data_IF_218685172015
#
_entry.id   IF_218685172015
#
_cell.length_a   1.000
_cell.length_b   1.000
_cell.length_c   1.000
_cell.angle_alpha   90.00
_cell.angle_beta   90.00
_cell.angle_gamma   90.00
#
_symmetry.space_group_name_H-M   'P 1'
#
loop_
_entity.id
_entity.type
_entity.pdbx_description
1 polymer ?
#
# COMPACT_ATOMS: atom_id res chain seq x y z
N UNK A 1 9.53 14.65 -8.75
CA UNK A 1 9.38 14.44 -7.36
C UNK A 1 10.55 13.72 -6.79
N UNK A 2 11.72 12.82 -7.36
CA UNK A 2 12.87 12.45 -6.05
C UNK A 2 13.06 13.20 -5.65
N UNK A 3 13.69 14.77 -5.60
CA UNK A 3 14.44 15.56 -4.81
C UNK A 3 13.90 16.40 -4.24
N UNK A 4 12.64 16.44 -4.26
CA UNK A 4 10.60 16.90 -3.87
C UNK A 4 11.05 16.39 -1.70
N UNK A 5 11.43 16.83 -1.10
CA UNK A 5 11.89 16.64 0.26
C UNK A 5 10.31 16.25 0.84
N UNK A 6 9.74 17.23 0.62
CA UNK A 6 7.84 17.61 0.59
C UNK A 6 6.75 16.36 0.34
N UNK A 7 7.63 15.82 -0.54
CA UNK A 7 6.43 13.98 -1.49
C UNK A 7 6.69 13.30 -0.31
N UNK A 8 6.28 12.10 0.48
CA UNK A 8 6.76 11.32 0.73
C UNK A 8 6.25 10.42 -0.50
N UNK A 9 6.88 9.66 -1.38
CA UNK A 9 6.84 8.72 -1.92
C UNK A 9 7.43 7.17 -2.18
N UNK A 10 5.93 6.25 -2.10
CA UNK A 10 6.30 4.62 -1.68
C UNK A 10 6.21 4.12 -3.42
N UNK A 11 6.86 2.90 -3.61
CA UNK A 11 6.56 1.92 -4.90
C UNK A 11 6.23 0.87 -5.06
N UNK A 12 5.19 0.18 -4.60
CA UNK A 12 4.27 -0.80 -4.49
C UNK A 12 4.97 -1.99 -5.41
N UNK A 13 5.44 -2.52 -5.32
CA UNK A 13 5.47 -4.21 -6.18
C UNK A 13 4.59 -4.99 -5.54
N UNK A 14 4.15 -5.97 -6.60
CA UNK A 14 3.79 -7.43 -6.67
C UNK A 14 4.44 -8.36 -7.58
N UNK A 15 5.00 -9.47 -6.90
CA UNK A 15 5.82 -10.37 -7.96
C UNK A 15 4.60 -11.20 -8.94
N UNK A 16 3.34 -11.41 -8.66
CA UNK A 16 2.13 -12.01 -9.46
C UNK A 16 1.42 -11.01 -10.43
N UNK A 17 1.81 -9.45 -10.67
CA UNK A 17 1.62 -9.03 -11.62
C UNK A 17 2.80 -8.49 -12.27
N UNK A 18 2.52 -9.02 -13.79
CA UNK A 18 3.66 -8.74 -14.58
C UNK A 18 4.00 -7.24 -15.54
N UNK A 19 3.07 -6.16 -15.15
CA UNK A 19 2.72 -5.23 -15.34
C UNK A 19 3.86 -4.25 -14.14
N UNK A 20 3.85 -4.41 -13.22
CA UNK A 20 5.17 -4.12 -11.81
C UNK A 20 6.26 -4.97 -12.02
N UNK A 21 6.90 -3.40 -12.19
CA UNK A 21 8.07 -3.33 -12.31
C UNK A 21 9.23 -4.60 -11.04
N UNK A 22 8.98 -5.91 -10.69
CA UNK A 22 9.61 -6.13 -9.78
C UNK A 22 10.69 -6.26 -9.56
N UNK A 23 11.39 -5.77 -8.07
CA UNK A 23 12.93 -5.84 -8.03
C UNK A 23 13.53 -4.54 -8.62
N UNK A 24 12.85 -3.68 -9.34
CA UNK A 24 13.63 -2.60 -9.85
C UNK A 24 13.77 -1.47 -8.92
N UNK A 25 15.01 -0.54 -8.93
CA UNK A 25 15.04 0.67 -8.37
C UNK A 25 14.57 1.45 -9.28
N UNK A 26 13.36 2.28 -9.58
CA UNK A 26 13.25 3.14 -10.36
C UNK A 26 14.04 4.60 -10.53
N UNK A 27 14.67 5.22 -9.46
CA UNK A 27 15.76 6.16 -9.25
C UNK A 27 16.76 5.45 -10.10
N UNK A 28 17.04 4.04 -9.78
CA UNK A 28 18.56 3.83 -10.97
C UNK A 28 18.56 3.77 -11.86
N UNK A 29 17.06 2.70 -12.13
CA UNK A 29 16.87 2.31 -13.61
C UNK A 29 16.58 3.73 -14.66
N UNK A 30 16.54 5.42 -14.33
CA UNK A 30 16.36 6.37 -14.71
C UNK A 30 17.26 7.29 -14.28
N UNK A 31 18.55 7.06 -13.57
CA UNK A 31 19.41 7.68 -13.78
C UNK A 31 19.42 8.73 -12.55
N UNK A 32 19.03 9.11 -11.83
CA UNK A 32 18.28 9.79 -10.94
C UNK A 32 19.35 10.10 -9.54
N UNK A 33 19.69 11.23 -8.74
CA UNK A 33 20.21 11.16 -7.67
C UNK A 33 19.37 9.68 -6.74
N UNK A 34 20.17 9.64 -5.98
CA UNK A 34 19.52 8.67 -5.11
C UNK A 34 18.99 9.85 -3.86
N UNK A 35 18.08 9.86 -3.29
CA UNK A 35 17.20 10.39 -2.46
C UNK A 35 16.78 9.66 -1.38
N UNK A 36 16.84 8.50 -1.31
CA UNK A 36 16.35 7.73 0.41
C UNK A 36 14.84 7.37 -0.29
N UNK A 37 14.09 7.79 -1.39
CA UNK A 37 12.76 7.83 -1.75
C UNK A 37 13.02 7.31 -3.71
N UNK A 38 12.12 6.61 -3.93
CA UNK A 38 10.63 5.92 -3.03
C UNK A 38 11.26 4.93 -2.10
N UNK A 39 10.05 4.64 -1.38
CA UNK A 39 10.61 3.43 -0.10
C UNK A 39 9.60 2.51 -1.38
N UNK A 40 10.65 1.28 -1.25
CA UNK A 40 9.90 0.18 -2.10
C UNK A 40 9.21 -0.60 -0.76
N UNK A 41 7.71 -1.27 -1.25
CA UNK A 41 7.66 -2.01 -0.41
C UNK A 41 6.59 -3.13 -1.42
N UNK A 42 6.15 -3.96 -1.24
CA UNK A 42 5.80 -5.34 -1.80
C UNK A 42 4.73 -6.26 -1.24
N UNK A 43 3.84 -5.91 -2.14
CA UNK A 43 2.25 -6.85 -1.89
C UNK A 43 2.21 -7.88 -2.37
N UNK A 44 1.30 -8.76 -1.95
CA UNK A 44 1.04 -10.08 -1.96
C UNK A 44 -0.33 -10.19 -2.68
N UNK A 45 -0.55 -10.15 -3.77
CA UNK A 45 -2.24 -10.49 -4.29
C UNK A 45 -3.10 -11.73 -3.64
N UNK A 46 -2.49 -12.45 -3.33
CA UNK A 46 -2.75 -13.36 -2.46
C UNK A 46 -3.91 -13.29 -1.30
N UNK A 47 -2.68 -12.21 -0.32
CA UNK A 47 -3.07 -12.01 0.77
C UNK A 47 -4.32 -10.89 1.13
N UNK A 48 -4.66 -10.42 -0.17
CA UNK A 48 -5.89 -9.50 -0.35
C UNK A 48 -7.27 -10.18 -0.23
N UNK A 49 -7.12 -11.38 -0.98
CA UNK A 49 -7.72 -11.98 -1.65
C UNK A 49 -8.16 -13.13 -1.15
N UNK A 50 -9.75 -13.52 -0.85
CA UNK A 50 -9.84 -15.03 -0.41
C UNK A 50 -9.51 -16.07 -1.38
N UNK A 51 -9.16 -17.47 -0.96
CA UNK A 51 -8.68 -18.13 -1.34
C UNK A 51 -9.54 -18.97 -2.66
N UNK A 52 -10.65 -18.96 -2.90
CA UNK A 52 -11.41 -19.02 -3.95
C UNK A 52 -11.43 -17.72 -5.05
N UNK A 53 -11.39 -17.01 -4.21
CA UNK A 53 -11.84 -15.30 -5.45
C UNK A 53 -9.97 -15.69 -6.16
N UNK A 54 -8.73 -15.67 -5.58
CA UNK A 54 -7.60 -15.76 -6.14
C UNK A 54 -7.41 -16.74 -7.05
N UNK A 55 -7.94 -18.00 -6.84
CA UNK A 55 -7.91 -18.64 -7.38
C UNK A 55 -8.52 -18.34 -9.02
N UNK A 56 -10.25 -18.33 -9.01
CA UNK A 56 -10.57 -17.95 -9.97
C UNK A 56 -9.76 -16.74 -11.06
N UNK A 57 -8.83 -15.90 -10.52
CA UNK A 57 -8.20 -14.97 -11.46
C UNK A 57 -7.31 -14.85 -11.60
N UNK A 58 -6.24 -15.72 -10.61
CA UNK A 58 -4.51 -16.28 -10.73
C UNK A 58 -4.16 -16.36 -11.86
N UNK A 59 -4.63 -16.58 -13.05
CA UNK A 59 -4.35 -16.79 -15.05
C UNK A 59 -4.49 -15.32 -15.27
N UNK A 60 -5.38 -14.77 -15.37
CA UNK A 60 -5.99 -13.40 -15.37
C UNK A 60 -5.15 -12.26 -15.16
N UNK A 61 -4.06 -11.84 -16.18
CA UNK A 61 -2.95 -10.81 -15.97
C UNK A 61 -3.60 -9.43 -15.53
N UNK A 62 -3.96 -9.00 -16.68
CA UNK A 62 -4.89 -7.59 -16.42
C UNK A 62 -5.21 -7.28 -15.00
N UNK A 63 -6.25 -8.55 -14.65
CA UNK A 63 -7.38 -8.69 -13.46
C UNK A 63 -6.27 -8.86 -11.81
N UNK A 64 -5.36 -9.13 -12.27
CA UNK A 64 -4.27 -9.13 -11.06
C UNK A 64 -3.73 -7.70 -11.21
N UNK A 65 -3.36 -7.11 -11.84
CA UNK A 65 -2.94 -5.74 -11.73
C UNK A 65 -3.93 -4.40 -11.72
N UNK A 66 -4.96 -4.90 -12.32
CA UNK A 66 -5.63 -3.86 -12.19
C UNK A 66 -6.38 -4.09 -10.46
N UNK A 67 -6.12 -5.25 -9.58
CA UNK A 67 -6.46 -5.55 -8.14
C UNK A 67 -5.66 -4.75 -7.55
N UNK A 68 -4.20 -4.24 -7.47
CA UNK A 68 -3.92 -3.10 -6.46
C UNK A 68 -4.93 -2.13 -6.62
N UNK A 69 -6.01 -1.51 -7.62
CA UNK A 69 -6.59 -0.33 -7.34
C UNK A 69 -8.08 -0.85 -7.16
N UNK A 70 -8.16 -1.93 -6.86
CA UNK A 70 -9.47 -2.58 -6.44
C UNK A 70 -9.58 -2.41 -4.80
N UNK A 71 -10.71 -3.18 -4.34
CA UNK A 71 -10.97 -3.66 -2.93
C UNK A 71 -10.43 -4.86 -3.25
N UNK A 72 -10.06 -4.94 -1.58
CA UNK A 72 -9.60 -6.34 -0.93
C UNK A 72 -10.75 -6.80 -0.57
N UNK A 73 -10.98 -8.44 -0.79
CA UNK A 73 -11.46 -9.25 0.24
C UNK A 73 -11.40 -9.77 1.87
N UNK A 74 -9.85 -9.16 1.68
CA UNK A 74 -9.19 -9.67 3.80
C UNK A 74 -8.35 -8.25 3.72
N UNK A 75 -8.83 -8.00 4.68
CA UNK A 75 -7.71 -6.96 5.51
C UNK A 75 -6.76 -7.11 5.24
N UNK A 76 -5.60 -6.18 4.68
CA UNK A 76 -4.26 -6.27 4.58
C UNK A 76 -3.78 -4.89 4.23
N UNK A 77 -2.48 -4.80 4.95
CA UNK A 77 -1.76 -3.56 4.79
C UNK A 77 -1.97 -2.48 3.81
N UNK A 78 -2.25 -3.00 2.89
CA UNK A 78 -2.15 -2.78 1.74
C UNK A 78 -3.63 -2.74 1.03
N UNK A 79 -4.43 -1.77 1.04
CA UNK A 79 -5.86 -1.20 0.62
C UNK A 79 -5.68 -0.01 -0.31
N UNK A 80 -6.50 0.05 -1.16
CA UNK A 80 -6.36 1.12 -2.33
C UNK A 80 -6.85 2.77 -1.82
N UNK A 81 -8.59 2.20 -1.60
CA UNK A 81 -9.20 3.06 -0.71
C UNK A 81 -8.86 3.48 0.91
N UNK A 82 -8.49 2.98 1.34
CA UNK A 82 -7.71 3.10 2.94
C UNK A 82 -6.24 4.14 2.37
N UNK A 83 -6.26 3.69 1.69
CA UNK A 83 -4.49 4.78 1.59
C UNK A 83 -5.16 5.80 0.71
N UNK A 84 -5.96 6.21 -0.27
CA UNK A 84 -6.59 7.63 -0.61
C UNK A 84 -7.42 8.13 0.32
N UNK A 85 -8.57 7.24 1.09
CA UNK A 85 -9.37 8.03 1.51
C UNK A 85 -9.35 7.80 2.95
N UNK A 86 -8.56 6.80 3.41
CA UNK A 86 -8.94 6.45 5.24
C UNK A 86 -8.55 7.12 5.89
N UNK A 87 -8.32 7.37 7.39
CA UNK A 87 -8.55 8.44 7.94
C UNK A 87 -6.90 8.38 8.75
N UNK A 88 -5.70 7.58 7.95
CA UNK A 88 -4.41 7.71 8.53
C UNK A 88 -3.77 8.03 7.72
N UNK A 89 -2.99 9.36 7.74
CA UNK A 89 -1.54 9.61 7.01
C UNK A 89 -1.13 8.49 6.47
N UNK A 90 -0.57 8.63 5.18
CA UNK A 90 -0.21 7.50 4.24
C UNK A 90 1.27 6.79 4.81
N UNK A 91 2.13 8.04 5.25
CA UNK A 91 3.51 7.33 6.10
C UNK A 91 3.62 6.85 7.38
N UNK A 92 2.12 7.21 8.13
CA UNK A 92 1.59 6.48 9.27
C UNK A 92 1.41 5.06 9.08
N UNK A 93 0.87 4.48 7.98
CA UNK A 93 0.05 3.69 7.39
C UNK A 93 1.14 2.27 6.68
N UNK A 94 2.00 3.19 6.55
CA UNK A 94 3.27 2.73 6.11
C UNK A 94 4.37 1.93 6.59
N UNK A 95 4.53 2.38 8.25
CA UNK A 95 5.50 2.37 9.19
C UNK A 95 5.10 1.33 10.21
N UNK A 96 3.34 1.22 10.26
CA UNK A 96 2.80 0.08 11.13
C UNK A 96 1.65 -0.72 10.20
N UNK A 97 2.15 -1.33 9.65
CA UNK A 97 1.13 -2.33 8.58
C UNK A 97 -0.13 -2.99 9.77
N UNK A 98 0.32 -3.77 11.15
CA UNK A 98 -0.40 -4.34 11.88
C UNK A 98 -1.57 -3.70 12.58
N UNK A 99 -1.42 -1.87 12.93
CA UNK A 99 -1.84 -0.87 13.04
C UNK A 99 -2.99 -1.16 11.99
N UNK A 100 -2.66 -1.22 10.72
CA UNK A 100 -3.85 -0.36 9.86
C UNK A 100 -4.98 -2.20 9.68
N UNK A 101 -4.40 -3.22 9.80
CA UNK A 101 -5.25 -4.26 10.17
C UNK A 101 -5.92 -4.09 11.54
N UNK A 102 -5.42 -3.67 12.82
CA UNK A 102 -6.19 -3.80 13.53
C UNK A 102 -7.46 -2.26 14.41
N UNK A 103 -7.31 -1.34 13.18
CA UNK A 103 -7.58 -0.02 13.63
C UNK A 103 -9.11 0.11 13.45
N UNK A 104 -9.22 -0.83 13.13
CA UNK A 104 -10.84 -0.97 12.49
C UNK A 104 -11.45 -2.23 13.13
N UNK A 105 -13.06 -1.76 13.41
CA UNK A 105 -13.74 -3.14 14.34
C UNK A 105 -13.88 -3.84 13.41
N UNK A 106 -15.17 -4.80 13.28
CA UNK A 106 -15.14 -5.89 12.33
C UNK A 106 -16.27 -5.24 11.14
N UNK A 107 -16.97 -4.08 11.86
CA UNK A 107 -18.19 -3.55 11.44
C UNK A 107 -17.87 -2.56 10.68
N UNK A 108 -16.43 -2.43 10.29
CA UNK A 108 -15.85 -0.94 10.22
C UNK A 108 -15.36 -0.16 10.59
N UNK A 109 -16.13 0.46 11.58
CA UNK A 109 -15.97 1.39 12.48
C UNK A 109 -14.08 1.40 12.90
N UNK A 110 -13.47 2.73 13.18
CA UNK A 110 -12.56 2.93 13.41
C UNK A 110 -12.46 2.42 15.54
N UNK A 111 -11.72 2.06 15.71
CA UNK A 111 -11.30 1.92 17.08
C UNK A 111 -10.84 2.50 17.76
N UNK A 112 -11.34 3.72 18.32
CA UNK A 112 -11.31 4.76 19.16
C UNK A 112 -10.01 5.19 19.20
N UNK A 113 -9.30 6.14 18.23
CA UNK A 113 -7.91 6.59 19.00
C UNK A 113 -7.65 7.26 20.06
N UNK A 114 -7.41 6.73 21.11
CA UNK A 114 -6.61 7.99 22.03
C UNK A 114 -6.15 8.33 21.85
N UNK A 115 -6.24 9.84 21.39
CA UNK A 115 -5.24 11.29 21.04
C UNK A 115 -3.96 10.59 20.36
N UNK A 116 -4.24 10.88 18.94
CA UNK A 116 -2.93 12.04 17.93
C UNK A 116 -2.86 12.94 17.34
N UNK A 117 -4.08 13.88 17.74
CA UNK A 117 -3.85 15.11 17.68
C UNK A 117 -3.11 16.04 18.19
N UNK A 118 -2.11 15.84 19.00
CA UNK A 118 -1.20 16.34 19.63
C UNK A 118 0.21 16.25 18.97
N UNK A 119 0.86 16.26 17.39
CA UNK A 119 2.40 16.08 17.61
C UNK A 119 2.13 16.72 16.16
N UNK A 120 1.92 17.59 16.08
CA UNK A 120 2.96 18.43 14.37
C UNK A 120 2.16 19.83 14.57
N UNK A 121 2.33 20.90 15.55
CA UNK A 121 2.40 22.38 16.02
C UNK A 121 3.72 23.14 16.03
N UNK A 122 3.84 24.02 15.62
CA UNK A 122 5.67 24.14 15.73
C UNK A 122 6.59 24.01 14.52
#
# INVERSE_FOLDING_TARGET
>A
MSQNRCVFWVDFESMVDIISFYKVDPVKALNLPATGQPKIKRVHVRDMLQRETYQRFRGNFFRLHRQLVMGNDKRYFYDYFMICCGPFRFATRLRDPELMTAAFAPDGSLVAQSDQRKATGT
#
